data_IF_533343903585
#
_entry.id   IF_533343903585
#
_cell.length_a   1.000
_cell.length_b   1.000
_cell.length_c   1.000
_cell.angle_alpha   90.00
_cell.angle_beta   90.00
_cell.angle_gamma   90.00
#
_symmetry.space_group_name_H-M   'P 1'
#
loop_
_entity.id
_entity.type
_entity.pdbx_description
1 polymer ?
#
# COMPACT_ATOMS: atom_id res chain seq x y z
N UNK A 1 -14.92 -32.44 10.39
CA UNK A 1 -15.71 -31.38 10.56
C UNK A 1 -14.71 -29.45 10.00
N UNK A 2 -15.15 -29.76 9.08
CA UNK A 2 -14.61 -27.49 8.36
C UNK A 2 -14.34 -26.48 8.83
N UNK A 3 -14.12 -25.97 9.38
CA UNK A 3 -13.94 -24.29 9.83
C UNK A 3 -13.44 -23.60 8.79
N UNK A 4 -14.65 -23.43 8.26
CA UNK A 4 -14.71 -22.62 7.14
C UNK A 4 -14.75 -21.42 8.05
N UNK A 5 -13.65 -19.99 7.28
CA UNK A 5 -13.71 -19.00 7.04
C UNK A 5 -14.08 -17.72 8.25
N UNK A 6 -13.34 -17.13 8.57
CA UNK A 6 -13.31 -15.51 9.39
C UNK A 6 -12.26 -14.97 8.13
N UNK A 7 -12.45 -14.86 7.03
CA UNK A 7 -12.14 -13.45 5.99
C UNK A 7 -13.46 -12.28 5.84
N UNK A 8 -13.40 -12.06 6.89
CA UNK A 8 -14.45 -10.84 6.81
C UNK A 8 -13.73 -9.03 6.67
N UNK A 9 -12.42 -8.69 6.42
CA UNK A 9 -12.20 -7.71 6.61
C UNK A 9 -11.81 -7.43 5.43
N UNK A 10 -11.80 -8.15 4.35
CA UNK A 10 -11.88 -7.42 2.81
C UNK A 10 -12.89 -6.44 2.14
N UNK A 11 -14.26 -7.48 2.67
CA UNK A 11 -15.40 -7.01 1.97
C UNK A 11 -15.48 -5.60 2.38
N UNK A 12 -15.51 -4.78 4.10
CA UNK A 12 -15.67 -4.10 4.33
C UNK A 12 -15.23 -2.59 3.95
N UNK A 13 -13.43 -2.96 4.24
CA UNK A 13 -12.77 -2.12 3.22
C UNK A 13 -12.77 -1.12 1.81
N UNK A 14 -13.09 -2.66 1.14
CA UNK A 14 -13.46 -2.66 -0.63
C UNK A 14 -14.59 -1.67 -0.34
N UNK A 15 -16.00 -1.96 0.07
CA UNK A 15 -16.95 -1.08 0.26
C UNK A 15 -16.91 0.49 0.68
N UNK A 16 -16.70 0.18 1.67
CA UNK A 16 -15.95 1.94 2.54
C UNK A 16 -15.39 2.63 1.14
N UNK A 17 -14.13 2.21 0.30
CA UNK A 17 -13.67 2.98 -0.52
C UNK A 17 -14.57 3.24 -1.74
N UNK A 18 -15.24 2.68 -1.98
CA UNK A 18 -16.39 2.31 -3.23
C UNK A 18 -17.34 3.91 -2.95
N UNK A 19 -18.05 3.85 -1.64
CA UNK A 19 -18.48 4.71 -1.41
C UNK A 19 -18.06 6.15 -1.53
N UNK A 20 -16.64 6.51 -1.20
CA UNK A 20 -15.23 7.47 -1.33
C UNK A 20 -15.48 7.64 -2.87
N UNK A 21 -15.03 6.84 -3.62
CA UNK A 21 -15.30 7.09 -4.82
C UNK A 21 -16.59 7.38 -5.67
N UNK A 22 -17.55 7.19 -5.17
CA UNK A 22 -18.79 7.52 -5.43
C UNK A 22 -19.09 9.05 -5.03
N UNK A 23 -18.60 9.59 -3.77
CA UNK A 23 -18.82 10.79 -3.37
C UNK A 23 -18.18 11.85 -3.94
N UNK A 24 -16.47 11.43 -4.01
CA UNK A 24 -15.54 12.11 -5.10
C UNK A 24 -15.95 12.25 -6.01
N UNK A 25 -17.11 11.74 -7.48
CA UNK A 25 -17.63 11.75 -8.81
C UNK A 25 -18.64 12.93 -8.32
N UNK A 26 -19.43 13.37 -7.10
CA UNK A 26 -20.71 14.28 -6.88
C UNK A 26 -19.74 15.77 -6.00
N UNK A 27 -18.52 15.53 -5.61
CA UNK A 27 -17.95 16.62 -4.85
C UNK A 27 -17.78 17.90 -5.22
N UNK A 28 -17.88 18.93 -4.68
CA UNK A 28 -17.52 20.23 -4.77
C UNK A 28 -16.32 20.37 -4.33
N UNK A 29 -15.31 21.66 -5.34
CA UNK A 29 -13.71 21.60 -4.37
C UNK A 29 -13.56 21.13 -3.30
N UNK A 30 -14.27 21.90 -2.40
CA UNK A 30 -13.90 21.55 -0.63
C UNK A 30 -14.08 20.20 -0.39
N UNK A 31 -15.21 19.43 -0.84
CA UNK A 31 -15.55 18.12 -0.33
C UNK A 31 -14.75 17.22 -1.21
N UNK A 32 -14.06 17.52 -2.30
CA UNK A 32 -13.39 16.75 -3.04
C UNK A 32 -11.52 16.33 -2.63
N UNK A 33 -11.14 17.69 -2.12
CA UNK A 33 -10.38 17.35 -1.41
C UNK A 33 -10.26 16.64 0.30
N UNK A 34 -10.96 16.60 1.04
CA UNK A 34 -11.23 15.87 1.83
C UNK A 34 -11.51 14.37 1.56
N UNK A 35 -12.00 14.10 0.69
CA UNK A 35 -12.50 12.75 -0.05
C UNK A 35 -11.76 12.04 -0.60
N UNK A 36 -10.82 12.93 -1.20
CA UNK A 36 -9.57 12.36 -1.87
C UNK A 36 -8.39 11.80 -0.13
N UNK A 37 -8.47 12.93 0.35
CA UNK A 37 -7.77 12.49 1.68
C UNK A 37 -7.74 11.43 2.66
N UNK A 38 -9.17 10.82 2.20
CA UNK A 38 -10.12 9.70 3.34
C UNK A 38 -10.07 8.89 2.46
N UNK A 39 -10.04 8.98 1.47
CA UNK A 39 -9.73 7.65 -0.18
C UNK A 39 -8.02 7.57 0.27
N UNK A 40 -7.00 8.61 0.51
CA UNK A 40 -5.78 7.94 0.98
C UNK A 40 -5.89 7.56 2.08
N UNK A 41 -6.36 8.12 3.10
CA UNK A 41 -6.41 7.16 4.38
C UNK A 41 -6.86 5.34 4.68
N UNK A 42 -7.40 5.39 3.75
CA UNK A 42 -8.19 4.18 3.44
C UNK A 42 -7.46 3.70 2.98
N UNK A 43 -6.88 3.70 1.65
CA UNK A 43 -5.60 3.00 1.11
C UNK A 43 -4.50 2.63 1.46
N UNK A 44 -4.08 3.86 2.60
CA UNK A 44 -2.93 3.57 3.17
C UNK A 44 -2.93 2.65 4.66
N UNK A 45 -4.24 2.27 4.66
CA UNK A 45 -4.56 0.97 5.72
C UNK A 45 -4.17 -0.94 4.98
N UNK A 46 -3.47 -1.18 5.05
CA UNK A 46 -3.55 -2.68 4.48
C UNK A 46 -4.84 -3.61 5.14
N UNK A 47 -5.72 -2.75 5.81
CA UNK A 47 -6.77 -3.59 6.49
C UNK A 47 -6.60 -4.72 6.89
N UNK A 48 -4.90 -4.79 7.91
CA UNK A 48 -4.50 -5.63 8.56
C UNK A 48 -3.53 -5.42 9.76
N UNK A 49 -3.60 -5.13 10.80
CA UNK A 49 -2.68 -4.15 11.92
C UNK A 49 -1.53 -5.37 11.63
N UNK A 50 -1.87 -6.78 11.28
CA UNK A 50 -0.16 -7.67 11.16
C UNK A 50 0.40 -7.04 9.88
N UNK A 51 0.18 -6.40 9.13
CA UNK A 51 0.63 -5.76 7.09
C UNK A 51 1.47 -4.24 7.76
N UNK A 52 0.39 -3.66 8.43
CA UNK A 52 0.78 -2.27 8.56
C UNK A 52 2.11 -2.98 9.98
N UNK A 53 2.24 -3.75 10.52
CA UNK A 53 3.20 -3.85 11.64
C UNK A 53 4.36 -4.17 10.56
N UNK A 54 4.22 -4.85 9.70
CA UNK A 54 5.45 -5.37 8.87
C UNK A 54 5.96 -4.14 7.77
N UNK A 55 4.94 -3.40 7.49
CA UNK A 55 5.56 -1.82 6.75
C UNK A 55 6.45 -1.16 7.43
N UNK A 56 6.17 -0.86 8.98
CA UNK A 56 6.77 -0.29 10.03
C UNK A 56 7.75 -1.11 10.08
N UNK A 57 8.13 -2.15 9.81
CA UNK A 57 9.63 -2.69 10.28
C UNK A 57 10.00 -2.35 8.97
N UNK A 58 9.44 -2.51 7.77
CA UNK A 58 10.67 -2.66 6.91
C UNK A 58 10.89 -1.02 6.52
N UNK A 59 10.17 0.21 7.25
CA UNK A 59 10.09 1.60 6.89
C UNK A 59 11.64 1.60 8.05
N UNK A 60 11.36 0.98 9.27
CA UNK A 60 12.33 1.14 10.51
C UNK A 60 13.67 1.03 10.08
N UNK A 61 13.51 -0.71 9.34
CA UNK A 61 15.06 -1.51 8.37
C UNK A 61 15.40 -0.35 7.67
N UNK A 62 14.92 0.47 6.72
CA UNK A 62 15.60 1.38 5.46
C UNK A 62 15.91 2.92 6.36
N UNK A 63 14.97 3.22 7.77
CA UNK A 63 15.47 4.12 7.98
C UNK A 63 17.34 4.02 9.06
N UNK A 64 17.24 2.95 9.53
CA UNK A 64 18.36 1.99 10.28
C UNK A 64 19.63 1.96 9.45
N UNK A 65 19.34 1.89 7.89
CA UNK A 65 20.03 1.52 6.76
C UNK A 65 20.61 0.10 6.45
N UNK A 66 19.41 -0.13 7.02
CA UNK A 66 19.42 -2.32 6.73
C UNK A 66 18.55 -2.40 5.56
N UNK A 67 18.47 -2.19 4.27
CA UNK A 67 17.41 -2.46 3.03
C UNK A 67 17.53 -4.00 2.49
N UNK A 68 18.57 -4.81 3.06
CA UNK A 68 18.20 -6.12 2.65
C UNK A 68 17.40 -6.81 4.27
N UNK A 69 17.22 -6.02 5.52
CA UNK A 69 15.74 -6.69 6.43
C UNK A 69 14.82 -5.67 5.81
N UNK A 70 14.37 -4.71 5.15
CA UNK A 70 13.50 -4.25 4.92
C UNK A 70 12.91 -4.66 3.63
N UNK A 71 13.75 -5.20 2.70
CA UNK A 71 13.06 -6.38 1.30
C UNK A 71 13.08 -7.82 2.71
N UNK A 72 12.81 -8.57 3.00
CA UNK A 72 12.60 -9.47 4.10
C UNK A 72 11.02 -8.97 4.37
N UNK A 73 10.86 -7.92 5.52
CA UNK A 73 9.82 -8.02 5.97
C UNK A 73 8.58 -7.35 4.74
N UNK A 74 9.26 -6.57 3.91
CA UNK A 74 8.14 -5.92 3.35
C UNK A 74 7.92 -6.73 1.84
N UNK A 75 8.37 -8.46 1.74
CA UNK A 75 8.46 -9.48 1.40
C UNK A 75 7.58 -9.71 1.66
N UNK A 76 7.40 -10.31 2.85
CA UNK A 76 6.69 -11.29 3.82
C UNK A 76 5.07 -10.45 3.80
N UNK A 77 5.18 -8.92 3.58
CA UNK A 77 3.71 -8.49 3.63
C UNK A 77 3.55 -8.35 2.18
N UNK A 78 3.66 -8.13 1.42
CA UNK A 78 3.25 -8.42 -0.14
C UNK A 78 2.53 -9.60 -0.46
N UNK A 79 3.51 -10.35 0.08
CA UNK A 79 3.06 -12.29 0.03
C UNK A 79 1.46 -12.32 0.81
N UNK A 80 1.18 -11.20 1.45
CA UNK A 80 0.09 -11.65 2.24
C UNK A 80 -1.12 -10.48 1.70
N UNK A 81 -0.81 -9.12 1.00
CA UNK A 81 -1.29 -8.25 1.41
C UNK A 81 -0.89 -7.74 -0.04
N UNK A 82 -1.30 -8.62 -1.18
CA UNK A 82 -0.59 -8.51 -2.57
C UNK A 82 -1.39 -7.47 -3.40
N UNK A 83 -2.33 -6.77 -2.83
CA UNK A 83 -3.43 -5.78 -3.64
C UNK A 83 -2.82 -4.19 -3.07
N UNK A 84 -2.19 -4.49 -1.99
CA UNK A 84 -1.28 -3.15 -0.88
C UNK A 84 -0.49 -2.51 -1.41
N UNK A 85 -0.72 -2.03 -2.71
CA UNK A 85 0.21 -1.16 -3.47
C UNK A 85 1.55 -0.41 -2.71
N UNK A 86 1.42 0.26 -1.14
CA UNK A 86 2.67 1.09 -0.22
C UNK A 86 3.21 0.05 0.15
N UNK A 87 3.13 -1.86 0.27
CA UNK A 87 3.84 -2.40 0.04
C UNK A 87 5.53 -2.65 -0.57
N UNK A 88 4.42 -2.91 -2.11
CA UNK A 88 5.50 -2.91 -3.48
C UNK A 88 6.07 -1.72 -3.65
N UNK A 89 6.17 -0.14 -2.98
CA UNK A 89 6.78 0.67 -3.26
C UNK A 89 7.75 0.79 -2.05
N UNK A 90 7.20 0.27 -1.19
CA UNK A 90 8.29 0.44 0.07
C UNK A 90 9.41 -0.36 -0.31
N UNK A 91 9.17 -1.56 -0.99
CA UNK A 91 10.05 -3.08 -1.42
C UNK A 91 11.01 -2.37 -2.45
N UNK A 92 10.36 -1.97 -3.61
CA UNK A 92 11.16 -1.07 -4.97
C UNK A 92 12.17 -0.44 -4.16
N UNK A 93 11.60 0.72 -3.12
CA UNK A 93 12.75 1.95 -2.56
C UNK A 93 13.74 1.26 -1.88
N UNK A 94 13.48 -0.19 -0.63
CA UNK A 94 14.87 -1.31 -0.65
C UNK A 94 15.83 -1.61 -1.43
N UNK A 95 14.81 -2.23 -2.96
CA UNK A 95 15.86 -2.82 -3.98
C UNK A 95 16.94 -1.86 -4.93
N UNK A 96 15.89 -0.35 -4.71
CA UNK A 96 16.82 0.59 -5.34
C UNK A 96 18.39 0.70 -4.04
N UNK A 97 17.78 1.08 -2.88
CA UNK A 97 19.15 1.44 -2.09
C UNK A 97 20.25 0.09 -2.07
N UNK A 98 19.65 -1.13 -2.21
CA UNK A 98 20.68 -2.12 -2.77
C UNK A 98 21.35 -2.19 -4.26
N UNK A 99 20.75 -1.55 -4.66
CA UNK A 99 21.28 -1.59 -6.09
C UNK A 99 20.42 -2.07 -7.12
N UNK A 100 19.76 -3.26 -6.75
CA UNK A 100 19.01 -4.18 -7.26
C UNK A 100 17.83 -3.04 -8.08
N UNK A 101 18.25 -2.44 -9.75
CA UNK A 101 17.32 -1.90 -10.10
C UNK A 101 16.02 -2.60 -10.67
N UNK A 102 16.60 -3.93 -11.03
CA UNK A 102 15.64 -4.45 -12.03
C UNK A 102 14.54 -5.05 -11.10
N UNK A 103 14.75 -5.83 -9.85
CA UNK A 103 13.32 -6.13 -8.86
C UNK A 103 12.52 -4.64 -8.22
N UNK A 104 13.54 -3.67 -8.27
CA UNK A 104 12.75 -2.30 -7.71
C UNK A 104 11.70 -1.92 -9.01
N UNK A 105 12.39 -1.83 -9.98
CA UNK A 105 11.27 -1.46 -11.37
C UNK A 105 10.33 -2.17 -11.62
N UNK A 106 10.43 -4.05 -11.34
CA UNK A 106 9.12 -4.72 -11.16
C UNK A 106 8.29 -4.42 -10.18
N UNK A 107 8.53 -4.07 -9.12
CA UNK A 107 8.02 -3.62 -8.10
C UNK A 107 7.10 -1.91 -8.14
N UNK A 108 7.55 -1.53 -8.65
CA UNK A 108 6.91 0.20 -9.17
C UNK A 108 5.80 -0.63 -10.58
N UNK A 109 5.51 -1.36 -11.04
CA UNK A 109 5.36 -1.66 -12.38
C UNK A 109 4.12 -2.30 -11.58
N UNK A 110 4.22 -3.21 -10.23
CA UNK A 110 3.12 -3.41 -9.11
C UNK A 110 2.12 -2.07 -9.08
N UNK A 111 2.89 -1.29 -8.53
CA UNK A 111 2.66 -0.18 -7.77
C UNK A 111 1.46 0.77 -8.75
N UNK A 112 2.22 0.77 -10.34
CA UNK A 112 1.12 0.89 -10.88
C UNK A 112 -0.17 0.49 -11.37
N UNK A 113 -0.07 -0.93 -11.86
CA UNK A 113 -1.30 -1.63 -11.59
C UNK A 113 -2.18 -1.30 -10.60
N UNK A 114 -1.53 -1.38 -9.70
CA UNK A 114 -2.51 -1.88 -8.00
C UNK A 114 -3.21 -0.29 -7.71
N UNK A 115 -2.55 0.79 -8.16
CA UNK A 115 -3.07 2.68 -7.43
C UNK A 115 -2.13 3.69 -8.90
N UNK A 116 -2.71 3.59 -9.87
CA UNK A 116 -2.28 4.04 -10.42
C UNK A 116 -1.96 6.10 -10.27
N UNK A 117 -2.66 6.42 -9.37
CA UNK A 117 -2.70 7.75 -8.73
C UNK A 117 -1.66 7.80 -7.27
N UNK A 118 -1.16 6.20 -6.74
CA UNK A 118 -0.49 6.44 -5.63
C UNK A 118 1.44 6.90 -6.30
N UNK A 119 1.58 6.76 -7.60
CA UNK A 119 3.13 6.84 -8.31
C UNK A 119 3.03 8.97 -8.24
N UNK A 120 1.58 9.41 -8.35
CA UNK A 120 2.06 10.44 -8.62
C UNK A 120 2.21 11.36 -7.37
N UNK A 121 2.12 11.07 -6.31
CA UNK A 121 2.57 11.41 -4.82
C UNK A 121 3.79 11.31 -4.29
N UNK A 122 4.30 9.58 -5.06
CA UNK A 122 6.09 10.14 -4.93
C UNK A 122 7.04 11.26 -5.88
N UNK A 123 6.64 11.72 -6.87
CA UNK A 123 7.44 12.61 -7.26
C UNK A 123 6.68 13.78 -7.08
N UNK A 124 6.09 14.51 -6.38
CA UNK A 124 5.33 15.97 -5.67
C UNK A 124 6.61 16.40 -4.00
N UNK A 125 7.46 15.66 -3.60
CA UNK A 125 8.45 15.51 -2.39
C UNK A 125 9.41 16.22 -2.92
#
# INVERSE_FOLDING_TARGET
MLLFLSCLPLTAQTAKLDALFAELLTADEAASQRVEADIWLEWSKSGSAAMDLLLQRGRDAMANGQPEIAIEHLTALIDHAPGFAEGWNARATAYYQTGDFGPSIADIGQVLTLNPLLYIRTRRG
#
